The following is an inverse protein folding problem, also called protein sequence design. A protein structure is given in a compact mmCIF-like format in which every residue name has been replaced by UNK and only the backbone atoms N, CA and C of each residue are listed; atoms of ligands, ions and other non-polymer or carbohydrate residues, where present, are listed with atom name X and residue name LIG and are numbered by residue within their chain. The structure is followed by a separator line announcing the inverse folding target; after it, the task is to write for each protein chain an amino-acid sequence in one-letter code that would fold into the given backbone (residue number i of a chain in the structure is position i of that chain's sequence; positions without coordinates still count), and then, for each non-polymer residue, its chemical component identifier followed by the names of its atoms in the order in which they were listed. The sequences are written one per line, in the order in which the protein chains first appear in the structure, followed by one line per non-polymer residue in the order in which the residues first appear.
data_IF_770388785350
#
_entry.id   IF_770388785350
#
_cell.length_a   1.000
_cell.length_b   1.000
_cell.length_c   1.000
_cell.angle_alpha   90.00
_cell.angle_beta   90.00
_cell.angle_gamma   90.00
#
_symmetry.space_group_name_H-M   'P 1'
#
loop_
_entity.id
_entity.type
_entity.pdbx_description
1 polymer ?
#
# COMPACT_ATOMS: atom_id res chain seq x y z
N UNK A 1 31.35 13.50 -20.70
CA UNK A 1 31.45 14.37 -19.82
C UNK A 1 30.71 16.08 -19.97
N UNK A 2 29.82 15.83 -20.57
CA UNK A 2 28.77 17.55 -20.68
C UNK A 2 27.68 17.75 -20.95
N UNK A 3 26.80 16.67 -20.33
CA UNK A 3 25.11 16.64 -20.87
C UNK A 3 24.31 17.34 -19.65
N UNK A 4 24.48 17.17 -18.62
CA UNK A 4 23.80 17.96 -17.41
C UNK A 4 23.57 18.98 -17.13
N UNK A 5 24.62 20.10 -17.79
CA UNK A 5 24.39 21.68 -17.77
C UNK A 5 23.52 22.12 -18.83
N UNK A 6 23.31 22.03 -19.59
CA UNK A 6 22.25 22.65 -20.56
C UNK A 6 20.95 22.16 -20.56
N UNK A 7 20.28 21.21 -20.04
CA UNK A 7 18.72 20.78 -19.19
C UNK A 7 18.16 21.46 -18.06
N UNK A 8 19.21 21.80 -17.54
CA UNK A 8 18.16 22.94 -16.42
C UNK A 8 17.42 24.40 -16.80
N UNK A 9 18.64 24.99 -17.86
CA UNK A 9 18.07 26.21 -18.20
C UNK A 9 16.92 26.15 -18.94
N UNK A 10 16.51 24.70 -19.61
CA UNK A 10 15.13 25.27 -20.68
C UNK A 10 13.84 24.37 -19.69
N UNK A 11 13.70 24.45 -18.49
CA UNK A 11 13.02 23.91 -17.87
C UNK A 11 12.69 21.87 -17.88
N UNK A 12 13.77 21.42 -18.41
CA UNK A 12 13.51 20.23 -18.57
C UNK A 12 13.84 19.03 -17.13
N UNK A 13 13.13 18.59 -16.95
CA UNK A 13 13.57 17.61 -15.80
C UNK A 13 13.65 16.49 -16.17
N UNK A 14 14.83 15.69 -15.67
CA UNK A 14 15.11 14.14 -15.56
C UNK A 14 13.70 13.79 -14.74
N UNK A 15 12.80 12.94 -15.48
CA UNK A 15 12.04 12.25 -14.81
C UNK A 15 11.87 10.86 -15.53
N UNK A 16 11.46 10.02 -13.96
CA UNK A 16 11.00 8.90 -14.68
C UNK A 16 9.92 8.35 -15.11
N UNK A 17 10.24 7.83 -16.43
CA UNK A 17 8.69 7.76 -17.01
C UNK A 17 7.40 6.53 -16.02
N UNK A 18 6.22 7.06 -15.65
CA UNK A 18 5.10 6.39 -15.08
C UNK A 18 4.69 4.84 -16.23
N UNK A 19 4.08 4.54 -15.79
CA UNK A 19 3.43 3.24 -16.50
C UNK A 19 2.02 3.79 -16.02
N UNK A 20 1.06 3.72 -16.79
CA UNK A 20 -0.69 4.24 -16.77
C UNK A 20 -0.90 2.62 -17.19
N UNK A 21 -1.83 1.88 -16.45
CA UNK A 21 -2.92 0.49 -16.63
C UNK A 21 -3.11 0.87 -18.24
N UNK A 22 -3.21 0.54 -19.30
CA UNK A 22 -3.98 0.43 -21.04
C UNK A 22 -5.46 0.29 -20.88
N UNK A 23 -6.09 -0.02 -19.75
CA UNK A 23 -7.30 -0.26 -19.35
C UNK A 23 -8.00 1.50 -18.81
N UNK A 24 -7.12 1.59 -18.30
CA UNK A 24 -7.57 2.82 -17.46
C UNK A 24 -8.95 3.50 -18.01
N UNK A 25 -9.86 4.12 -17.31
CA UNK A 25 -10.91 4.62 -17.41
C UNK A 25 -10.68 6.01 -16.04
N UNK A 26 -10.03 7.54 -16.80
CA UNK A 26 -9.69 8.49 -15.91
C UNK A 26 -11.12 9.00 -15.38
N UNK A 27 -12.11 9.04 -16.33
CA UNK A 27 -13.39 9.30 -15.79
C UNK A 27 -14.03 8.70 -14.61
N UNK A 28 -14.00 7.25 -14.76
CA UNK A 28 -14.46 7.06 -14.00
C UNK A 28 -13.78 6.94 -12.58
N UNK A 29 -12.58 7.00 -12.68
CA UNK A 29 -11.82 7.70 -11.40
C UNK A 29 -11.78 8.79 -10.65
N UNK A 30 -12.11 10.45 -11.78
CA UNK A 30 -12.41 11.23 -11.37
C UNK A 30 -13.68 10.88 -10.49
N UNK A 31 -14.63 10.65 -11.15
CA UNK A 31 -16.53 10.56 -10.61
C UNK A 31 -16.22 10.27 -8.97
N UNK A 32 -15.40 9.04 -9.18
CA UNK A 32 -15.08 8.02 -7.57
C UNK A 32 -14.85 8.85 -7.01
N UNK A 33 -13.31 9.43 -7.17
CA UNK A 33 -12.67 10.04 -6.30
C UNK A 33 -13.51 11.41 -5.91
N UNK A 34 -14.51 12.45 -6.84
CA UNK A 34 -15.04 13.61 -6.36
C UNK A 34 -16.31 13.38 -5.72
N UNK A 35 -16.92 12.03 -5.75
CA UNK A 35 -18.37 12.13 -5.32
C UNK A 35 -18.89 10.75 -4.28
N UNK A 36 -17.79 9.91 -3.74
CA UNK A 36 -16.98 8.58 -3.20
C UNK A 36 -16.37 8.75 -2.15
N UNK A 37 -14.93 9.06 -2.97
CA UNK A 37 -13.54 8.70 -2.24
C UNK A 37 -13.87 10.45 -0.74
N UNK A 38 -13.36 11.09 -1.60
CA UNK A 38 -13.17 12.61 -0.92
C UNK A 38 -14.70 12.78 0.06
N UNK A 39 -15.70 12.66 -0.10
CA UNK A 39 -16.22 13.00 0.71
C UNK A 39 -16.41 11.92 1.91
N UNK A 40 -15.84 10.75 1.96
CA UNK A 40 -15.56 9.77 3.08
C UNK A 40 -13.93 10.29 3.37
N UNK A 41 -13.35 10.53 3.28
CA UNK A 41 -12.16 11.06 3.36
C UNK A 41 -12.41 12.48 4.26
N UNK A 42 -13.29 13.26 4.11
CA UNK A 42 -13.86 14.04 4.56
C UNK A 42 -14.10 14.19 6.10
N UNK A 43 -15.48 13.23 5.91
CA UNK A 43 -15.62 12.49 7.14
C UNK A 43 -14.28 12.05 8.36
N UNK A 44 -13.12 11.36 7.84
CA UNK A 44 -12.42 10.86 8.64
C UNK A 44 -11.43 11.78 9.21
N UNK A 45 -11.05 12.90 8.46
CA UNK A 45 -10.38 14.05 8.84
C UNK A 45 -10.71 14.93 9.83
N UNK A 46 -12.77 14.86 10.16
CA UNK A 46 -13.68 15.43 10.84
C UNK A 46 -13.77 14.66 11.69
N UNK A 47 -13.23 13.38 12.19
CA UNK A 47 -13.29 12.87 13.17
C UNK A 47 -14.63 12.45 13.11
N UNK A 48 -15.50 11.79 12.29
CA UNK A 48 -16.84 11.05 12.10
C UNK A 48 -16.54 9.86 11.52
N UNK A 49 -15.98 9.26 11.34
CA UNK A 49 -15.58 7.81 10.54
C UNK A 49 -14.36 7.46 10.71
N UNK A 50 -14.65 6.56 11.00
CA UNK A 50 -12.55 5.43 9.93
C UNK A 50 -12.56 4.95 8.93
N UNK A 51 -11.58 5.45 8.42
CA UNK A 51 -11.16 5.20 6.68
C UNK A 51 -10.19 4.41 7.11
N UNK A 52 -10.20 2.75 5.78
CA UNK A 52 -8.85 2.70 6.08
C UNK A 52 -9.13 1.98 4.56
N UNK A 53 -8.00 1.89 3.94
CA UNK A 53 -7.58 1.56 2.60
C UNK A 53 -6.76 0.28 2.94
N UNK A 54 -7.50 -0.94 1.83
CA UNK A 54 -6.69 -2.16 2.52
C UNK A 54 -6.22 -2.79 0.93
N UNK A 55 -5.40 -3.29 0.89
CA UNK A 55 -4.72 -4.50 -0.12
C UNK A 55 -3.86 -5.34 0.48
N UNK A 56 -3.21 -6.46 -0.09
CA UNK A 56 -2.36 -7.42 0.19
C UNK A 56 -1.02 -7.15 -0.68
N UNK A 57 0.07 -7.14 -0.13
CA UNK A 57 1.16 -7.22 -0.28
C UNK A 57 1.89 -8.67 -0.33
N UNK A 58 2.77 -8.87 -1.67
CA UNK A 58 3.70 -10.05 -1.28
C UNK A 58 5.19 -9.50 -1.04
N UNK A 59 5.86 -9.98 -0.25
CA UNK A 59 7.30 -9.82 0.07
C UNK A 59 7.71 -11.03 -0.37
N UNK A 60 8.99 -11.03 -1.20
CA UNK A 60 9.46 -12.41 -1.50
C UNK A 60 11.11 -11.96 -1.07
N UNK A 61 11.27 -12.88 -0.17
CA UNK A 61 12.58 -12.82 0.12
C UNK A 61 13.55 -13.47 -0.62
N UNK A 62 14.83 -12.46 -1.30
CA UNK A 62 15.64 -12.33 -2.27
C UNK A 62 16.43 -11.28 -1.96
N UNK A 63 17.98 -11.93 -2.32
CA UNK A 63 18.65 -11.12 -2.59
C UNK A 63 18.61 -9.22 -3.54
N UNK A 64 17.87 -8.93 -2.77
CA UNK A 64 17.88 -7.02 -3.55
C UNK A 64 19.50 -6.96 -3.36
N UNK A 65 20.21 -6.87 -4.61
CA UNK A 65 21.36 -6.57 -4.79
C UNK A 65 21.07 -5.30 -5.14
N UNK A 66 21.64 -4.33 -4.94
CA UNK A 66 22.12 -2.56 -5.31
C UNK A 66 23.24 -2.18 -5.20
N UNK A 67 23.80 -1.38 -5.87
CA UNK A 67 25.23 -0.98 -5.90
C UNK A 67 25.89 -0.66 -4.85
N UNK A 68 26.92 -0.97 -4.53
CA UNK A 68 27.71 -0.81 -3.94
C UNK A 68 28.97 -0.07 -3.89
N UNK A 69 29.50 0.64 -3.44
CA UNK A 69 30.89 1.33 -3.59
C UNK A 69 32.20 0.55 -2.70
N UNK A 70 32.87 -0.53 -3.52
CA UNK A 70 33.55 -1.34 -2.85
C UNK A 70 34.84 -1.28 -4.01
N UNK A 71 35.85 -1.88 -3.34
CA UNK A 71 37.58 -1.66 -3.78
C UNK A 71 36.96 -3.38 -4.54
N UNK A 72 36.73 -4.30 -4.71
CA UNK A 72 36.39 -5.42 -5.22
C UNK A 72 34.77 -6.05 -5.01
N UNK A 73 34.43 -6.95 -6.35
CA UNK A 73 33.08 -7.11 -6.09
C UNK A 73 32.92 -8.05 -4.92
N UNK A 74 31.76 -7.73 -4.63
CA UNK A 74 30.97 -8.66 -3.58
C UNK A 74 30.65 -9.38 -4.05
N UNK A 75 30.05 -10.67 -3.75
CA UNK A 75 29.29 -12.07 -3.61
C UNK A 75 28.55 -12.06 -2.45
N UNK A 76 27.17 -12.21 -2.50
CA UNK A 76 26.51 -12.19 -1.88
C UNK A 76 25.42 -13.92 -1.81
N UNK A 77 25.78 -14.57 -0.83
CA UNK A 77 24.81 -16.11 -1.15
C UNK A 77 23.36 -15.51 -1.18
N UNK A 78 22.89 -16.15 -1.90
CA UNK A 78 21.39 -15.68 -2.17
C UNK A 78 20.59 -17.26 -1.33
N UNK A 79 19.66 -16.95 -0.88
CA UNK A 79 19.14 -18.48 -0.11
C UNK A 79 18.44 -19.04 -1.35
N UNK A 80 18.14 -20.33 -0.52
CA UNK A 80 17.70 -21.20 -1.70
C UNK A 80 16.30 -21.17 -2.08
N UNK A 81 15.66 -21.09 -2.46
CA UNK A 81 13.72 -21.25 -2.91
C UNK A 81 13.85 -19.82 -2.51
N UNK A 82 12.25 -19.46 -2.73
CA UNK A 82 11.51 -18.36 -3.00
C UNK A 82 10.19 -18.59 -2.09
N UNK A 83 11.55 -17.80 -0.38
CA UNK A 83 10.26 -17.85 0.56
C UNK A 83 9.39 -16.85 0.04
N UNK A 84 8.02 -16.48 0.22
CA UNK A 84 7.13 -15.62 0.44
C UNK A 84 6.42 -15.61 1.67
N UNK A 85 6.19 -14.07 1.83
CA UNK A 85 5.61 -13.93 3.36
C UNK A 85 4.47 -12.37 2.88
N UNK A 86 3.07 -12.99 3.15
CA UNK A 86 2.25 -12.30 3.32
C UNK A 86 1.68 -11.36 3.89
N UNK A 87 1.40 -9.84 3.70
CA UNK A 87 0.65 -9.00 4.57
C UNK A 87 -0.81 -8.72 3.82
N UNK A 88 -1.69 -8.91 4.46
CA UNK A 88 -2.99 -7.94 4.30
C UNK A 88 -2.98 -6.80 4.95
N UNK A 89 -2.98 -5.93 4.88
CA UNK A 89 -3.24 -5.05 5.71
C UNK A 89 -4.00 -3.78 5.16
N UNK A 90 -4.77 -3.31 6.26
CA UNK A 90 -5.53 -1.98 6.56
C UNK A 90 -5.09 -0.63 7.09
N UNK A 91 -4.68 0.26 5.88
CA UNK A 91 -4.14 1.62 6.77
C UNK A 91 -4.78 2.52 7.05
N UNK A 92 -5.54 3.14 7.96
CA UNK A 92 -6.25 4.27 8.71
C UNK A 92 -5.77 5.12 8.04
N UNK A 93 -6.84 6.30 7.17
CA UNK A 93 -6.30 7.11 6.04
C UNK A 93 -5.99 8.29 7.18
N UNK A 94 -6.32 8.86 8.38
CA UNK A 94 -5.65 9.99 9.01
C UNK A 94 -4.44 9.29 9.90
N UNK A 95 -4.82 8.78 10.78
CA UNK A 95 -3.48 8.50 11.60
C UNK A 95 -2.60 7.27 11.43
N UNK A 96 -2.56 6.99 10.10
CA UNK A 96 -1.52 6.19 9.31
C UNK A 96 -1.14 5.18 10.13
N UNK A 97 -2.12 4.40 11.32
CA UNK A 97 -2.29 3.44 11.87
C UNK A 97 -2.46 2.13 10.88
N UNK A 98 -1.59 1.16 10.87
CA UNK A 98 -1.93 -0.04 10.11
C UNK A 98 -2.38 -1.58 10.85
N UNK A 99 -3.33 -1.81 10.66
CA UNK A 99 -4.10 -3.27 11.20
C UNK A 99 -3.56 -4.58 10.07
N UNK A 100 -3.00 -5.07 10.53
CA UNK A 100 -2.42 -6.84 9.58
C UNK A 100 -2.66 -8.00 10.22
N UNK A 101 -3.29 -9.29 8.95
CA UNK A 101 -3.27 -9.84 8.85
C UNK A 101 -2.11 -10.55 8.09
N UNK A 102 -1.52 -11.84 8.50
CA UNK A 102 -0.11 -12.26 8.10
C UNK A 102 -0.20 -13.37 7.57
N UNK A 103 0.41 -14.60 6.26
CA UNK A 103 0.75 -15.87 6.78
C UNK A 103 1.76 -15.70 5.40
N UNK A 104 2.56 -17.32 5.26
CA UNK A 104 3.09 -17.87 4.55
C UNK A 104 2.38 -18.62 2.85
N UNK A 105 1.20 -18.79 3.21
CA UNK A 105 0.49 -19.38 2.47
C UNK A 105 -0.26 -18.29 0.94
N UNK A 106 -1.23 -17.79 1.48
CA UNK A 106 -2.28 -16.84 0.45
C UNK A 106 -2.99 -16.21 1.02
N UNK A 107 -3.48 -14.91 0.81
CA UNK A 107 -4.67 -14.01 1.10
C UNK A 107 -5.74 -15.21 0.61
N UNK A 108 -6.56 -14.79 1.08
CA UNK A 108 -8.15 -15.25 0.69
C UNK A 108 -8.86 -14.42 1.30
N UNK A 109 -10.17 -14.87 1.09
CA UNK A 109 -11.69 -14.44 1.93
C UNK A 109 -11.91 -14.61 3.29
N UNK A 110 -11.38 -15.81 3.63
CA UNK A 110 -11.33 -15.72 4.74
C UNK A 110 -10.38 -14.47 5.84
N UNK A 111 -8.99 -14.73 4.72
CA UNK A 111 -8.26 -13.68 5.34
C UNK A 111 -8.72 -12.27 5.78
N UNK A 112 -9.61 -11.55 4.35
CA UNK A 112 -10.33 -10.29 4.39
C UNK A 112 -11.29 -10.34 5.61
N UNK A 113 -12.11 -11.46 6.09
CA UNK A 113 -12.89 -11.32 7.06
C UNK A 113 -12.14 -11.70 8.40
N UNK A 114 -11.29 -12.16 8.50
CA UNK A 114 -10.04 -11.65 9.72
C UNK A 114 -9.82 -10.39 10.12
N UNK A 115 -8.82 -9.51 9.33
CA UNK A 115 -9.21 -8.56 9.30
C UNK A 115 -10.00 -7.70 9.84
N UNK A 116 -11.41 -7.17 9.21
CA UNK A 116 -12.35 -6.64 9.45
C UNK A 116 -12.57 -7.09 10.73
N UNK A 117 -12.57 -8.43 11.27
CA UNK A 117 -13.06 -8.32 12.72
C UNK A 117 -12.50 -7.87 13.53
N UNK A 118 -10.78 -7.70 13.24
CA UNK A 118 -9.62 -7.02 14.00
C UNK A 118 -10.54 -5.55 14.05
N UNK A 119 -10.22 -5.22 12.60
CA UNK A 119 -10.27 -3.36 12.55
C UNK A 119 -11.93 -3.46 13.48
N UNK A 120 -13.05 -4.36 13.36
CA UNK A 120 -13.88 -3.86 14.27
C UNK A 120 -14.27 -4.27 15.80
N UNK A 121 -13.29 -5.19 16.12
CA UNK A 121 -12.85 -4.93 17.70
C UNK A 121 -11.80 -3.92 18.34
N UNK A 122 -11.04 -3.50 17.63
CA UNK A 122 -10.27 -1.97 18.11
C UNK A 122 -10.84 -1.01 17.65
N UNK A 123 -11.63 -0.73 16.64
CA UNK A 123 -12.21 0.55 16.47
C UNK A 123 -14.03 0.22 16.54
N UNK A 124 -14.35 1.28 17.89
CA UNK A 124 -15.58 1.00 17.98
C UNK A 124 -16.18 2.16 17.98
N UNK A 125 -15.73 3.12 18.46
CA UNK A 125 -16.36 4.31 18.28
C UNK A 125 -16.95 4.89 17.36
N UNK A 126 -16.42 5.00 16.25
CA UNK A 126 -16.88 5.49 15.23
C UNK A 126 -17.32 4.34 13.96
N UNK A 127 -18.62 5.45 13.09
CA UNK A 127 -18.66 4.06 11.54
C UNK A 127 -17.04 4.00 11.22
N UNK A 128 -17.38 2.60 10.19
CA UNK A 128 -15.98 2.18 9.78
C UNK A 128 -16.52 1.82 7.97
N UNK A 129 -15.73 2.72 7.07
CA UNK A 129 -15.56 2.69 5.40
C UNK A 129 -13.98 1.62 5.37
N UNK A 130 -13.95 0.64 4.76
CA UNK A 130 -12.92 0.16 4.25
C UNK A 130 -13.11 0.07 2.81
N UNK A 131 -12.05 1.15 2.20
CA UNK A 131 -11.99 1.26 0.57
C UNK A 131 -10.98 0.02 0.66
N UNK A 132 -11.06 -0.41 -0.77
CA UNK A 132 -10.52 -1.96 -1.09
C UNK A 132 -10.48 -2.18 -2.71
N UNK A 133 -9.86 -2.84 -3.33
CA UNK A 133 -9.71 -3.39 -4.71
C UNK A 133 -11.34 -3.98 -5.28
N UNK A 134 -11.54 -4.32 -6.79
CA UNK A 134 -12.33 -5.44 -7.05
C UNK A 134 -12.02 -6.54 -7.14
N UNK A 135 -11.01 -7.24 -6.43
CA UNK A 135 -10.06 -8.47 -6.62
C UNK A 135 -11.27 -9.44 -5.70
N UNK A 136 -11.46 -10.61 -6.75
CA UNK A 136 -12.49 -11.54 -6.39
C UNK A 136 -12.93 -12.05 -5.10
N UNK A 137 -11.59 -11.97 -4.04
CA UNK A 137 -11.62 -12.52 -2.98
C UNK A 137 -11.98 -11.48 -1.84
N UNK A 138 -11.73 -9.95 -2.19
CA UNK A 138 -12.31 -9.08 -1.36
C UNK A 138 -14.03 -9.07 -1.55
N UNK A 139 -14.25 -8.85 -3.29
CA UNK A 139 -15.64 -8.88 -3.41
C UNK A 139 -16.42 -10.26 -3.74
N UNK A 140 -16.95 -10.69 -2.78
CA UNK A 140 -17.64 -12.19 -2.80
C UNK A 140 -18.77 -11.66 -1.91
N UNK A 141 -19.73 -12.88 -1.48
CA UNK A 141 -21.04 -12.75 -1.17
C UNK A 141 -21.02 -12.68 0.62
N UNK A 142 -19.78 -13.70 0.92
CA UNK A 142 -19.12 -14.00 2.11
C UNK A 142 -18.57 -12.67 2.70
N UNK A 143 -17.89 -11.89 2.01
CA UNK A 143 -16.67 -10.77 2.76
C UNK A 143 -18.14 -9.98 2.86
N UNK A 144 -18.97 -9.54 1.78
CA UNK A 144 -20.14 -8.47 1.83
C UNK A 144 -20.93 -8.86 3.40
N UNK A 145 -21.13 -10.33 3.65
CA UNK A 145 -21.93 -10.69 4.68
C UNK A 145 -21.60 -10.41 5.58
N UNK A 146 -20.01 -11.15 6.26
CA UNK A 146 -19.95 -10.45 7.64
C UNK A 146 -19.44 -9.12 7.65
N UNK A 147 -18.61 -8.26 6.65
CA UNK A 147 -18.56 -6.62 6.73
C UNK A 147 -19.76 -6.18 7.30
N UNK A 148 -21.20 -6.14 6.56
CA UNK A 148 -22.25 -5.88 6.79
C UNK A 148 -22.65 -6.25 8.32
N UNK A 149 -22.56 -8.02 9.26
CA UNK A 149 -22.65 -8.52 10.43
C UNK A 149 -21.88 -7.53 11.64
N UNK A 150 -20.86 -7.04 10.65
CA UNK A 150 -19.65 -5.76 11.78
C UNK A 150 -20.34 -4.58 11.49
N UNK A 151 -21.35 -4.22 10.75
CA UNK A 151 -21.43 -2.68 10.33
C UNK A 151 -20.80 -1.66 9.56
N UNK A 152 -19.94 -2.47 9.08
CA UNK A 152 -18.39 -2.15 8.11
C UNK A 152 -18.75 -1.94 6.76
N UNK A 153 -18.82 -0.56 6.23
CA UNK A 153 -19.13 0.06 4.84
C UNK A 153 -17.99 -0.81 4.01
N UNK A 154 -18.29 -1.16 2.93
CA UNK A 154 -17.33 -1.60 2.02
C UNK A 154 -17.20 -0.50 0.68
N UNK A 155 -16.45 0.07 0.33
CA UNK A 155 -16.00 1.11 -0.71
C UNK A 155 -14.97 0.26 -1.62
N UNK A 156 -15.51 -0.20 -2.62
CA UNK A 156 -14.51 -0.43 -4.13
C UNK A 156 -14.20 0.25 -5.03
N UNK A 157 -12.50 0.30 -4.40
CA UNK A 157 -12.64 1.09 -6.13
C UNK A 157 -12.91 0.87 -7.47
N UNK A 158 -12.29 1.88 -8.65
CA UNK A 158 -12.70 1.37 -9.87
C UNK A 158 -11.70 0.33 -10.63
N UNK A 159 -12.20 -0.62 -11.45
CA UNK A 159 -10.89 -1.14 -12.01
C UNK A 159 -9.82 -0.41 -12.11
N UNK A 160 -8.88 -1.12 -12.11
CA UNK A 160 -7.28 -0.47 -12.95
C UNK A 160 -7.03 0.74 -12.35
N UNK A 161 -7.29 0.82 -10.95
CA UNK A 161 -7.33 2.02 -10.01
C UNK A 161 -6.21 2.23 -8.76
N UNK A 162 -5.09 1.55 -8.50
CA UNK A 162 -3.96 1.46 -7.60
C UNK A 162 -3.50 2.97 -7.21
N UNK A 163 -4.05 4.10 -8.34
CA UNK A 163 -3.09 5.39 -7.80
C UNK A 163 -4.49 6.26 -6.58
N UNK A 164 -5.93 5.47 -6.75
CA UNK A 164 -6.67 5.40 -5.60
C UNK A 164 -6.35 4.77 -4.45
N UNK A 165 -5.92 3.55 -4.06
CA UNK A 165 -5.42 3.03 -3.02
C UNK A 165 -3.89 3.77 -2.36
N UNK A 166 -4.33 4.28 -1.46
CA UNK A 166 -3.35 5.02 -0.48
C UNK A 166 -2.63 4.23 0.11
N UNK A 167 -2.93 2.91 0.41
CA UNK A 167 -1.62 1.66 1.11
C UNK A 167 -0.90 1.34 0.25
N UNK A 168 -1.21 1.04 -1.29
CA UNK A 168 0.34 1.07 -2.30
C UNK A 168 1.16 2.08 -1.68
N UNK A 169 1.06 3.08 -1.44
CA UNK A 169 2.33 4.20 -1.06
C UNK A 169 2.95 3.64 -0.47
N UNK A 170 2.33 3.11 0.55
CA UNK A 170 2.97 2.44 2.26
C UNK A 170 3.30 0.96 1.97
N UNK A 171 2.93 -0.12 1.12
CA UNK A 171 3.76 -0.93 0.14
C UNK A 171 5.20 -0.44 -0.20
N UNK A 172 5.26 0.87 -1.19
CA UNK A 172 6.18 1.49 -1.72
C UNK A 172 7.39 1.37 -0.75
N UNK A 173 6.76 2.25 0.19
CA UNK A 173 7.66 2.65 1.50
C UNK A 173 8.10 1.62 2.41
N UNK A 174 7.87 0.38 2.81
CA UNK A 174 8.15 -0.49 3.36
C UNK A 174 8.86 -1.63 2.76
N UNK A 175 8.61 -2.05 1.05
CA UNK A 175 9.38 -2.38 0.36
C UNK A 175 10.86 -1.51 0.05
N UNK A 176 10.89 -0.38 0.07
CA UNK A 176 11.89 0.38 0.40
C UNK A 176 13.06 0.46 1.34
N UNK A 177 12.21 0.51 2.48
CA UNK A 177 12.94 0.45 3.79
C UNK A 177 13.51 -0.88 4.37
N UNK A 178 12.57 -1.91 3.70
CA UNK A 178 13.06 -3.21 4.31
C UNK A 178 13.89 -4.05 3.39
N UNK A 179 13.73 -3.91 2.14
CA UNK A 179 14.08 -4.29 0.90
C UNK A 179 15.58 -4.44 0.40
N UNK A 180 15.25 -2.97 -0.33
CA UNK A 180 16.53 -2.28 -1.18
C UNK A 180 17.72 -2.63 -0.25
N UNK A 181 18.81 -2.80 -0.84
CA UNK A 181 20.04 -2.86 0.03
C UNK A 181 20.06 -3.62 1.00
N UNK A 182 18.80 -4.48 1.04
CA UNK A 182 19.01 -5.06 2.54
C UNK A 182 19.33 -6.67 2.20
N UNK A 183 19.76 -7.23 3.37
CA UNK A 183 20.24 -8.73 3.05
C UNK A 183 19.81 -9.80 4.39
N UNK A 184 19.38 -10.76 4.16
CA UNK A 184 18.78 -11.49 5.40
C UNK A 184 19.10 -12.69 5.23
N UNK A 185 19.72 -13.31 6.03
CA UNK A 185 20.14 -14.83 6.36
C UNK A 185 18.58 -15.51 6.37
N UNK A 186 18.04 -15.73 7.51
CA UNK A 186 16.78 -16.35 7.60
C UNK A 186 15.52 -16.03 7.10
N UNK A 187 14.73 -16.46 7.08
CA UNK A 187 13.37 -15.87 6.46
C UNK A 187 12.60 -15.64 8.14
N UNK A 188 12.93 -16.07 9.49
CA UNK A 188 12.19 -14.91 10.31
C UNK A 188 12.87 -14.05 10.25
N UNK A 189 14.15 -13.45 9.92
CA UNK A 189 14.86 -12.32 10.09
C UNK A 189 14.08 -11.07 9.28
N UNK A 190 13.71 -11.63 7.97
CA UNK A 190 13.16 -10.77 6.93
C UNK A 190 11.78 -10.89 7.14
N UNK A 191 10.76 -11.37 8.17
CA UNK A 191 9.47 -11.34 8.31
C UNK A 191 9.61 -10.18 9.45
N UNK A 192 10.32 -9.91 10.58
CA UNK A 192 10.83 -9.70 11.18
C UNK A 192 10.47 -8.13 10.75
N UNK A 193 11.81 -7.81 10.25
CA UNK A 193 12.03 -6.35 9.70
C UNK A 193 10.61 -5.46 8.94
N UNK A 194 10.02 -6.42 8.22
CA UNK A 194 8.73 -6.22 7.68
C UNK A 194 7.57 -5.84 8.87
N UNK A 195 7.26 -6.63 9.98
CA UNK A 195 6.55 -6.48 10.95
C UNK A 195 6.70 -5.06 11.47
N UNK A 196 7.89 -5.17 12.23
CA UNK A 196 8.38 -4.22 12.91
C UNK A 196 8.44 -2.78 11.70
N UNK A 197 8.59 -2.50 10.72
CA UNK A 197 8.23 -1.36 9.76
C UNK A 197 6.73 -1.14 10.02
N UNK A 198 5.90 -1.93 10.06
CA UNK A 198 4.67 -1.71 9.60
C UNK A 198 3.89 -1.27 11.05
N UNK A 199 4.70 -1.56 12.55
CA UNK A 199 4.56 -1.48 13.28
C UNK A 199 4.64 0.04 13.84
N UNK A 200 5.81 0.38 13.09
CA UNK A 200 6.38 1.50 13.45
C UNK A 200 5.74 2.70 12.71
N UNK A 201 4.72 2.79 11.92
CA UNK A 201 4.25 3.63 11.21
C UNK A 201 3.66 4.43 11.49
N UNK A 202 3.28 4.53 12.87
CA UNK A 202 2.83 5.95 13.82
C UNK A 202 4.01 5.86 14.87
N UNK A 203 5.13 5.87 14.64
CA UNK A 203 6.44 6.09 15.87
C UNK A 203 7.38 6.52 14.87
N UNK A 204 8.19 5.66 14.74
CA UNK A 204 9.66 6.15 14.02
C UNK A 204 9.41 6.51 12.43
N UNK A 205 8.37 6.10 11.42
CA UNK A 205 8.28 6.35 10.16
C UNK A 205 7.19 7.86 10.39
N UNK A 206 6.87 8.46 11.30
CA UNK A 206 5.53 9.21 10.87
C UNK A 206 5.61 10.14 10.73
N UNK A 207 7.00 11.11 10.39
CA UNK A 207 7.08 12.23 9.54
C UNK A 207 7.48 11.97 8.38
N UNK A 208 7.89 10.76 7.85
CA UNK A 208 8.18 10.12 6.60
C UNK A 208 7.24 9.98 5.91
N UNK A 209 6.08 9.33 6.27
CA UNK A 209 4.73 8.78 6.27
C UNK A 209 3.79 9.87 5.86
N UNK A 210 3.86 11.00 6.89
CA UNK A 210 3.12 12.22 7.15
C UNK A 210 2.91 12.81 5.27
N UNK A 211 4.03 12.70 4.83
CA UNK A 211 4.53 13.55 3.63
C UNK A 211 4.26 12.72 2.68
N UNK A 212 4.27 11.29 2.50
CA UNK A 212 4.19 10.25 1.67
C UNK A 212 2.47 10.05 1.05
N UNK A 213 1.89 9.73 2.52
CA UNK A 213 0.47 9.35 2.48
C UNK A 213 -0.35 10.12 2.90
N UNK A 214 -0.30 11.21 2.00
CA UNK A 214 -1.48 12.52 1.74
C UNK A 214 -2.54 12.30 0.79
N UNK A 215 -3.99 12.65 0.99
CA UNK A 215 -4.95 12.39 -0.05
C UNK A 215 -4.81 13.08 -1.10
N UNK A 216 -3.84 13.32 -1.62
CA UNK A 216 -3.45 14.31 -2.79
C UNK A 216 -3.27 13.07 -4.19
N UNK A 217 -4.59 12.24 -4.53
CA UNK A 217 -4.49 11.13 -5.42
C UNK A 217 -4.20 12.20 -6.85
N UNK A 218 -3.21 11.38 -7.00
CA UNK A 218 -2.63 11.73 -8.80
C UNK A 218 -3.93 11.05 -9.80
N UNK A 219 -4.30 11.88 -10.44
CA UNK A 219 -5.27 11.37 -11.83
C UNK A 219 -4.42 11.37 -13.05
N UNK A 220 -4.51 10.16 -13.96
CA UNK A 220 -3.68 10.25 -15.19
C UNK A 220 -4.84 10.33 -16.18
N UNK A 221 -4.78 11.72 -16.59
CA UNK A 221 -4.96 12.22 -18.02
C UNK A 221 -4.56 11.99 -19.00
N UNK A 222 -5.61 11.17 -20.05
CA UNK A 222 -5.24 11.19 -21.58
C UNK A 222 -4.29 11.87 -22.15
N UNK A 223 -3.20 11.85 -22.17
CA UNK A 223 -2.50 12.37 -23.05
C UNK A 223 -2.65 12.56 -24.24
N UNK A 224 -3.82 13.53 -24.66
CA UNK A 224 -3.85 13.49 -26.71
C UNK A 224 -2.70 13.36 -27.34
#
# INVERSE_FOLDING_TARGET
HTSTGVSKKNGFKHLKAGQTPAKLNSIDQEIFLEEKLKPVLKEATDNKRHVFFMDASHFVMSAFLGYLWCLTRIFIKAPSGRQRYNVLGALHAVTHQVVTFTNDQYINSYSVVELLKQIALEFTDLPITIVLDNAKYQRNAFVMGEASKLKIDLLFLPTYSPNLNLIERLWKFVKSECLYSKHYEKFPEFKTAINTCLSDTTNKHKEKLSTLLTHNFQLFNKTS
#
